data_IF_048341973523
#
_entry.id   IF_048341973523
#
_cell.length_a   1.000
_cell.length_b   1.000
_cell.length_c   1.000
_cell.angle_alpha   90.00
_cell.angle_beta   90.00
_cell.angle_gamma   90.00
#
_symmetry.space_group_name_H-M   'P 1'
#
loop_
_entity.id
_entity.type
_entity.pdbx_description
1 polymer ?
#
# COMPACT_ATOMS: atom_id res chain seq x y z
N UNK A 1 3.31 -7.03 -10.08
CA UNK A 1 3.64 -6.80 -9.49
C UNK A 1 5.48 -6.93 -10.21
N UNK A 2 5.74 -5.62 -10.69
CA UNK A 2 7.17 -5.75 -11.06
C UNK A 2 8.25 -4.71 -11.85
N UNK A 3 8.95 -4.88 -12.06
CA UNK A 3 9.83 -3.31 -12.04
C UNK A 3 9.56 -2.48 -12.85
N UNK A 4 8.58 -2.91 -14.16
CA UNK A 4 8.02 -2.10 -15.07
C UNK A 4 7.06 -1.08 -14.59
N UNK A 5 6.35 -1.42 -13.18
CA UNK A 5 5.05 -0.82 -12.59
C UNK A 5 5.51 0.97 -12.48
N UNK A 6 4.96 1.76 -13.47
CA UNK A 6 5.07 3.31 -13.18
C UNK A 6 5.19 3.87 -12.22
N UNK A 7 4.75 3.19 -11.22
CA UNK A 7 4.75 4.43 -10.39
C UNK A 7 5.99 3.48 -8.82
N UNK A 8 6.51 2.90 -9.00
CA UNK A 8 7.39 1.99 -8.28
C UNK A 8 8.33 3.43 -7.72
N UNK A 9 8.68 4.31 -7.76
CA UNK A 9 9.50 5.44 -7.61
C UNK A 9 8.71 6.46 -6.43
N UNK A 10 7.57 6.27 -6.34
CA UNK A 10 6.69 6.59 -4.85
C UNK A 10 6.37 5.44 -3.71
N UNK A 11 6.89 4.04 -4.48
CA UNK A 11 6.67 3.20 -3.34
C UNK A 11 7.70 3.01 -2.60
N UNK A 12 7.97 2.59 -1.69
CA UNK A 12 8.93 1.70 -0.72
C UNK A 12 10.03 0.55 -0.87
N UNK A 13 9.33 -0.19 -1.90
CA UNK A 13 9.54 -1.32 -2.32
C UNK A 13 8.95 -2.57 -2.18
N UNK A 14 9.56 -4.03 -2.94
CA UNK A 14 9.11 -4.91 -2.91
C UNK A 14 9.22 -5.91 -1.38
N UNK A 15 9.98 -5.45 -0.60
CA UNK A 15 9.32 -6.34 0.95
C UNK A 15 8.46 -5.63 1.89
N UNK A 16 7.64 -6.59 2.34
CA UNK A 16 6.46 -5.92 2.81
C UNK A 16 6.43 -5.53 4.44
N UNK A 17 7.89 -6.01 5.17
CA UNK A 17 8.73 -5.64 6.13
C UNK A 17 9.06 -3.94 6.15
N UNK A 18 10.49 -3.83 5.22
CA UNK A 18 10.77 -3.03 4.53
C UNK A 18 9.86 -1.74 4.74
N UNK A 19 9.14 -2.04 3.86
CA UNK A 19 7.67 -1.05 3.32
C UNK A 19 7.00 -1.12 4.24
N UNK A 20 6.31 -1.57 5.42
CA UNK A 20 5.69 -1.46 6.62
C UNK A 20 6.74 -0.35 7.85
N UNK A 21 8.19 -0.86 7.79
CA UNK A 21 8.89 -0.09 8.45
C UNK A 21 9.35 1.99 7.93
N UNK A 22 9.23 1.39 6.86
CA UNK A 22 9.52 2.86 6.24
C UNK A 22 8.62 3.91 6.20
N UNK A 23 6.63 3.18 6.11
CA UNK A 23 5.80 3.78 6.48
C UNK A 23 5.47 4.50 7.43
N UNK A 24 5.79 3.72 9.04
CA UNK A 24 5.64 3.29 9.94
C UNK A 24 6.36 5.14 10.21
N UNK A 25 7.71 5.20 10.06
CA UNK A 25 8.63 6.02 10.48
C UNK A 25 8.08 7.56 9.69
N UNK A 26 7.49 7.73 8.70
CA UNK A 26 7.03 8.73 7.53
C UNK A 26 5.94 9.03 7.71
N UNK A 27 5.10 8.06 8.16
CA UNK A 27 3.45 8.65 9.09
C UNK A 27 3.60 9.83 10.18
N UNK A 28 4.63 8.79 11.31
CA UNK A 28 4.95 9.37 12.49
C UNK A 28 5.52 10.47 12.23
N UNK A 29 6.62 11.06 11.32
CA UNK A 29 6.94 12.07 11.18
C UNK A 29 6.04 13.48 10.89
N UNK A 30 5.41 13.06 9.77
CA UNK A 30 4.23 14.14 9.29
C UNK A 30 3.00 14.39 10.26
N UNK A 31 2.79 13.10 10.84
CA UNK A 31 1.51 13.69 12.06
C UNK A 31 1.99 14.25 12.93
N UNK A 32 3.21 14.11 13.25
CA UNK A 32 4.15 14.67 14.56
C UNK A 32 3.99 16.28 14.51
N UNK A 33 3.66 16.76 13.25
CA UNK A 33 3.23 17.98 12.72
C UNK A 33 2.04 18.81 12.51
N UNK A 34 1.13 17.74 13.24
CA UNK A 34 -0.07 17.61 13.13
C UNK A 34 -0.74 17.94 11.84
N UNK A 35 -0.44 17.25 10.88
CA UNK A 35 -0.96 16.84 9.70
C UNK A 35 -1.34 15.77 9.39
N UNK A 36 -2.39 14.93 8.37
CA UNK A 36 -2.90 13.67 8.74
C UNK A 36 -2.13 13.00 7.06
N UNK A 37 -1.77 12.16 7.77
CA UNK A 37 -1.22 11.29 6.84
C UNK A 37 -2.23 9.89 6.33
N UNK A 38 -2.30 10.11 4.81
CA UNK A 38 -2.74 9.05 4.18
C UNK A 38 -2.42 7.98 3.45
N UNK A 39 -2.49 6.66 4.25
CA UNK A 39 -2.00 5.29 3.47
C UNK A 39 -2.99 5.24 2.12
N UNK A 40 -1.77 4.76 0.87
CA UNK A 40 -2.14 4.44 -0.17
C UNK A 40 -1.24 3.56 -0.93
N UNK A 41 -1.85 2.88 -2.34
CA UNK A 41 -3.52 2.89 -2.73
C UNK A 41 -3.88 1.26 -1.95
N UNK A 42 -4.54 1.27 -1.10
CA UNK A 42 -5.27 -0.18 -0.62
C UNK A 42 -6.44 -0.82 -1.69
N UNK A 43 -6.03 -1.68 -1.86
CA UNK A 43 -4.46 -2.40 -1.80
C UNK A 43 -4.50 -3.21 -3.50
N UNK A 44 -3.19 -3.81 -3.49
CA UNK A 44 -2.69 -4.43 -4.77
C UNK A 44 -2.85 -3.71 -6.19
N UNK A 45 -2.55 -2.48 -6.42
CA UNK A 45 -2.75 -1.77 -7.14
C UNK A 45 -1.15 -1.25 -7.49
N UNK A 46 -0.75 -2.48 -8.23
CA UNK A 46 1.27 -2.29 -8.15
C UNK A 46 1.03 -2.35 -10.07
N UNK A 47 0.09 -2.22 -10.79
CA UNK A 47 0.53 -2.08 -12.46
C UNK A 47 -0.41 -0.50 -12.58
N UNK A 48 0.12 0.29 -13.55
CA UNK A 48 -0.79 1.55 -14.29
C UNK A 48 -1.55 1.07 -15.41
N UNK A 49 -0.81 0.37 -16.23
CA UNK A 49 -1.83 -0.46 -17.65
C UNK A 49 -2.75 -0.58 -16.93
N UNK A 50 -4.11 -0.01 -17.47
CA UNK A 50 -5.77 -0.40 -17.37
C UNK A 50 -6.13 -0.29 -15.33
N UNK A 51 -5.73 0.17 -14.67
CA UNK A 51 -5.55 0.31 -13.51
C UNK A 51 -7.15 0.49 -13.12
N UNK A 52 -7.86 1.10 -13.62
CA UNK A 52 -9.21 1.72 -13.78
C UNK A 52 -9.89 -0.06 -13.65
N UNK A 53 -9.69 -0.83 -14.27
CA UNK A 53 -10.66 -1.69 -14.80
C UNK A 53 -10.36 -3.50 -14.70
N UNK A 54 -8.52 -3.92 -14.60
CA UNK A 54 -8.42 -4.87 -14.21
C UNK A 54 -8.32 -5.14 -12.98
N UNK A 55 -8.80 -6.19 -12.52
CA UNK A 55 -8.72 -7.01 -11.62
C UNK A 55 -7.62 -7.77 -10.85
N UNK A 56 -6.43 -7.55 -10.23
CA UNK A 56 -5.60 -8.45 -9.26
C UNK A 56 -5.72 -9.53 -8.58
N UNK A 57 -6.47 -10.62 -8.96
CA UNK A 57 -6.46 -12.31 -8.61
C UNK A 57 -5.42 -12.57 -7.71
N UNK A 58 -5.99 -12.86 -6.11
CA UNK A 58 -4.78 -13.66 -5.33
C UNK A 58 -5.26 -13.90 -4.63
N UNK A 59 -4.99 -15.38 -4.24
CA UNK A 59 -5.51 -15.81 -3.36
C UNK A 59 -4.96 -14.98 -1.27
N UNK A 60 -5.64 -15.64 -0.32
CA UNK A 60 -5.72 -15.05 0.95
C UNK A 60 -3.91 -14.89 1.72
N UNK A 61 -3.39 -16.03 1.17
CA UNK A 61 -2.23 -16.27 1.82
C UNK A 61 -1.42 -14.67 1.84
N UNK A 62 -0.89 -15.02 0.04
CA UNK A 62 -0.21 -14.07 -0.80
C UNK A 62 -1.53 -12.30 -0.05
N UNK A 63 -2.39 -12.03 -0.05
CA UNK A 63 -2.99 -10.98 0.07
C UNK A 63 -2.44 -10.23 1.72
N UNK A 64 -2.71 -11.52 2.70
CA UNK A 64 -1.82 -11.59 4.06
C UNK A 64 -0.58 -11.26 4.24
N UNK A 65 -0.02 -12.22 3.51
CA UNK A 65 1.35 -12.11 3.90
C UNK A 65 2.17 -11.15 2.96
N UNK A 66 1.66 -10.58 1.71
CA UNK A 66 2.34 -9.79 0.51
C UNK A 66 2.36 -8.92 0.96
N UNK A 67 0.55 -7.96 0.67
CA UNK A 67 0.51 -7.38 -0.09
C UNK A 67 -0.34 -5.90 0.88
N UNK A 68 -0.68 -6.74 2.20
CA UNK A 68 -1.56 -6.41 3.58
C UNK A 68 -0.59 -5.67 4.45
N UNK A 69 0.61 -6.40 5.06
CA UNK A 69 1.36 -6.34 6.32
C UNK A 69 1.56 -4.45 6.02
N UNK A 70 1.92 -4.00 5.09
CA UNK A 70 2.52 -2.98 5.28
C UNK A 70 1.56 -1.26 5.87
N UNK A 71 0.27 -1.87 4.92
CA UNK A 71 -1.03 -1.20 5.71
C UNK A 71 -1.10 -1.79 6.94
N UNK A 72 -1.05 -2.77 7.55
CA UNK A 72 -1.46 -3.57 8.76
C UNK A 72 -0.64 -2.43 9.63
N UNK A 73 0.92 -2.54 9.40
CA UNK A 73 1.93 -1.86 10.06
C UNK A 73 1.77 -0.32 10.16
N UNK A 74 1.17 0.29 8.69
CA UNK A 74 0.74 1.85 8.36
C UNK A 74 -0.50 2.26 9.74
N UNK A 75 -1.10 1.64 9.73
CA UNK A 75 -2.33 1.57 10.68
C UNK A 75 -1.99 1.25 12.04
N UNK A 76 -1.52 0.23 12.27
CA UNK A 76 -1.38 -0.52 14.00
C UNK A 76 -0.23 0.15 14.45
N UNK A 77 0.97 0.31 13.50
CA UNK A 77 2.07 1.01 14.60
C UNK A 77 2.20 2.67 13.78
N UNK A 78 1.76 2.95 13.13
CA UNK A 78 2.14 4.07 12.36
C UNK A 78 1.09 5.04 12.69
N UNK A 79 -0.52 4.78 13.12
CA UNK A 79 -1.15 5.20 13.76
C UNK A 79 -1.76 6.22 12.37
N UNK A 80 -1.73 5.89 11.19
CA UNK A 80 -2.26 6.73 9.87
C UNK A 80 -3.79 7.32 10.31
N UNK A 81 -3.79 8.63 10.10
CA UNK A 81 -4.98 8.93 10.10
C UNK A 81 -5.84 8.88 8.98
N UNK A 82 -5.68 8.23 7.58
CA UNK A 82 -6.55 8.13 7.09
C UNK A 82 -6.33 7.03 6.15
N UNK A 83 -6.87 6.31 4.99
CA UNK A 83 -6.39 5.19 4.08
C UNK A 83 -7.16 6.03 2.89
N UNK A 84 -6.39 5.72 1.26
CA UNK A 84 -7.08 5.54 0.34
C UNK A 84 -7.26 4.15 -0.78
N UNK A 85 -8.30 4.08 -1.01
CA UNK A 85 -8.42 3.03 -1.56
C UNK A 85 -7.70 2.78 -3.05
N UNK A 86 -7.40 1.91 -3.78
CA UNK A 86 -6.99 1.50 -5.03
C UNK A 86 -7.77 1.72 -6.22
N UNK A 87 -7.58 2.22 -7.63
CA UNK A 87 -8.94 1.61 -8.70
C UNK A 87 -9.16 0.59 -9.03
N UNK A 88 -8.13 -0.19 -9.07
CA UNK A 88 -8.51 -1.90 -9.85
C UNK A 88 -8.85 -2.62 -8.43
N UNK A 89 -9.92 -3.67 -9.12
CA UNK A 89 -10.63 -4.47 -8.43
C UNK A 89 -9.68 -5.18 -7.84
N UNK A 90 -10.00 -5.84 -6.82
CA UNK A 90 -9.54 -7.18 -6.04
C UNK A 90 -10.21 -8.49 -6.26
N UNK A 91 -9.88 -9.75 -6.36
CA UNK A 91 -10.68 -10.80 -6.62
C UNK A 91 -11.92 -10.82 -7.64
N UNK A 92 -12.13 -9.66 -8.42
CA UNK A 92 -13.44 -8.83 -8.99
C UNK A 92 -14.39 -8.09 -8.20
N UNK A 93 -14.02 -7.68 -7.38
CA UNK A 93 -15.08 -7.03 -6.41
C UNK A 93 -14.01 -5.31 -6.26
#
# INVERSE_FOLDING_TARGET
RAPMCGRNFEYFGEDPYLSGQMAVSYIKGVQSQGVVCTAKHYACNDQEWDRNNISSNVDERTLREIYLPAFKAAVMDGKAGAVMNSYNLINGI
#
